data_IF_540425904068
#
_entry.id   IF_540425904068
#
_cell.length_a   1.000
_cell.length_b   1.000
_cell.length_c   1.000
_cell.angle_alpha   90.00
_cell.angle_beta   90.00
_cell.angle_gamma   90.00
#
_symmetry.space_group_name_H-M   'P 1'
#
loop_
_entity.id
_entity.type
_entity.pdbx_description
1 polymer ?
#
# COMPACT_ATOMS: atom_id res chain seq x y z
N UNK A 1 -0.17 -22.91 -15.28
CA UNK A 1 0.85 -22.78 -14.23
C UNK A 1 1.09 -21.91 -13.60
N UNK A 2 0.74 -20.85 -12.08
CA UNK A 2 0.51 -20.52 -11.86
C UNK A 2 2.24 -19.73 -11.19
N UNK A 3 2.80 -18.91 -11.53
CA UNK A 3 4.11 -18.39 -10.72
C UNK A 3 3.86 -16.92 -10.12
N UNK A 4 3.66 -17.83 -8.42
CA UNK A 4 4.03 -17.00 -7.41
C UNK A 4 5.12 -16.13 -7.26
N UNK A 5 5.21 -14.77 -7.22
CA UNK A 5 6.37 -14.20 -6.40
C UNK A 5 6.44 -13.87 -5.07
N UNK A 6 7.29 -14.44 -4.48
CA UNK A 6 6.78 -14.30 -3.01
C UNK A 6 8.32 -13.11 -2.89
N UNK A 7 7.92 -11.75 -2.09
CA UNK A 7 9.39 -11.17 -1.79
C UNK A 7 9.28 -11.07 -0.81
N UNK A 8 11.03 -12.25 -0.65
CA UNK A 8 11.50 -12.36 0.56
C UNK A 8 12.92 -10.75 0.66
N UNK A 9 12.09 -9.68 1.33
CA UNK A 9 13.16 -9.22 1.61
C UNK A 9 13.70 -9.04 2.63
N UNK A 10 15.33 -9.60 2.27
CA UNK A 10 16.20 -9.20 2.79
C UNK A 10 16.79 -9.30 4.38
N UNK A 11 17.08 -10.11 5.00
CA UNK A 11 18.04 -10.38 6.82
C UNK A 11 18.99 -10.02 6.45
N UNK A 12 19.65 -8.45 7.10
CA UNK A 12 20.80 -8.12 7.50
C UNK A 12 20.82 -8.24 9.08
N UNK A 13 21.68 -9.62 9.55
CA UNK A 13 21.71 -9.55 10.63
C UNK A 13 22.89 -9.35 10.94
N UNK A 14 23.49 -7.81 11.35
CA UNK A 14 24.03 -7.21 12.30
C UNK A 14 24.22 -7.13 13.27
N UNK A 15 25.74 -8.25 13.82
CA UNK A 15 25.90 -9.03 14.77
C UNK A 15 26.14 -7.98 16.11
N UNK A 16 25.03 -8.40 17.18
CA UNK A 16 25.04 -8.04 18.40
C UNK A 16 26.24 -7.50 19.26
N UNK A 17 26.44 -6.25 18.88
CA UNK A 17 27.74 -5.65 19.98
C UNK A 17 26.91 -4.43 20.84
N UNK A 18 27.22 -4.66 21.94
CA UNK A 18 26.59 -4.37 23.73
C UNK A 18 26.69 -3.31 23.58
N UNK A 19 25.73 -2.19 23.06
CA UNK A 19 25.89 -0.72 23.02
C UNK A 19 24.61 -0.04 23.95
N UNK A 20 25.24 1.01 24.23
CA UNK A 20 23.87 1.75 25.13
C UNK A 20 22.41 2.36 24.73
N UNK A 21 21.63 1.42 24.82
CA UNK A 21 20.17 1.43 24.39
C UNK A 21 19.17 2.78 23.99
N UNK A 22 19.62 4.15 24.58
CA UNK A 22 19.60 5.43 24.86
C UNK A 22 19.53 6.10 23.69
N UNK A 23 20.41 5.60 22.62
CA UNK A 23 20.93 6.61 21.37
C UNK A 23 20.33 5.73 20.18
N UNK A 24 20.59 4.41 20.23
CA UNK A 24 20.54 3.55 19.50
C UNK A 24 18.57 3.36 18.92
N UNK A 25 17.87 3.24 19.65
CA UNK A 25 16.40 3.34 19.62
C UNK A 25 15.84 4.18 18.87
N UNK A 26 16.05 5.72 18.62
CA UNK A 26 15.45 6.44 17.95
C UNK A 26 16.25 6.05 16.49
N UNK A 27 17.44 5.74 16.15
CA UNK A 27 18.03 5.56 14.78
C UNK A 27 17.52 4.07 14.11
N UNK A 28 16.84 3.07 15.16
CA UNK A 28 16.23 2.10 14.50
C UNK A 28 14.89 2.65 14.52
N UNK A 29 14.47 2.88 14.76
CA UNK A 29 12.76 3.66 14.74
C UNK A 29 13.10 4.48 13.09
N UNK A 30 13.97 5.42 13.32
CA UNK A 30 14.39 6.10 11.97
C UNK A 30 14.43 5.04 10.93
N UNK A 31 14.98 3.89 10.85
CA UNK A 31 14.89 3.01 9.92
C UNK A 31 13.91 2.40 9.22
N UNK A 32 13.75 2.01 10.30
CA UNK A 32 12.20 1.02 10.51
C UNK A 32 11.32 2.19 9.37
N UNK A 33 11.22 3.51 10.17
CA UNK A 33 9.88 4.00 9.22
C UNK A 33 10.55 4.06 7.63
N UNK A 34 11.68 4.52 7.57
CA UNK A 34 12.37 4.94 6.21
C UNK A 34 12.35 3.66 5.49
N UNK A 35 12.29 1.82 6.00
CA UNK A 35 12.10 0.87 5.26
C UNK A 35 10.40 0.72 5.05
N UNK A 36 9.66 0.81 5.83
CA UNK A 36 8.11 1.01 5.31
C UNK A 36 7.77 1.76 4.39
N UNK A 37 7.92 2.94 4.69
CA UNK A 37 8.00 4.30 3.59
C UNK A 37 8.73 3.46 2.20
N UNK A 38 9.62 2.76 1.73
CA UNK A 38 9.50 2.06 1.00
C UNK A 38 9.38 1.55 0.41
N UNK A 39 8.49 -0.03 1.73
CA UNK A 39 7.52 -0.23 1.22
C UNK A 39 6.19 -0.24 0.48
N UNK A 40 5.76 0.75 0.88
CA UNK A 40 4.62 1.59 0.91
C UNK A 40 4.62 1.58 -0.84
N UNK A 41 5.84 2.85 -0.78
CA UNK A 41 5.99 3.36 -2.36
C UNK A 41 6.24 2.39 -3.47
N UNK A 42 6.66 1.31 -3.18
CA UNK A 42 7.07 -0.42 -3.91
C UNK A 42 5.43 -0.96 -4.17
N UNK A 43 4.13 -1.13 -3.24
CA UNK A 43 3.23 -1.23 -2.82
C UNK A 43 2.33 -0.89 -4.03
N UNK A 44 2.54 0.72 -4.13
CA UNK A 44 1.74 2.04 -4.59
C UNK A 44 2.04 1.59 -5.96
N UNK A 45 3.43 1.60 -6.54
CA UNK A 45 3.86 1.44 -7.75
C UNK A 45 3.82 0.12 -8.84
N UNK A 46 3.54 -1.21 -7.60
CA UNK A 46 2.81 -2.32 -7.94
C UNK A 46 1.69 -2.05 -8.52
N UNK A 47 0.89 -1.65 -7.58
CA UNK A 47 -0.75 -1.51 -7.85
C UNK A 47 -0.97 -0.79 -9.27
N UNK A 48 -0.07 0.11 -9.29
CA UNK A 48 -0.49 1.23 -10.31
C UNK A 48 0.02 0.24 -11.71
N UNK A 49 1.07 -0.17 -11.76
CA UNK A 49 1.76 -0.95 -12.58
C UNK A 49 0.23 -2.33 -12.89
N UNK A 50 -0.07 -3.48 -12.43
CA UNK A 50 -1.50 -3.92 -12.76
C UNK A 50 -2.66 -3.19 -13.00
N UNK A 51 -2.87 -1.84 -12.42
CA UNK A 51 -3.72 -0.89 -13.16
C UNK A 51 -3.65 -0.65 -14.69
N UNK A 52 -2.28 -0.88 -15.14
CA UNK A 52 -2.14 -0.14 -16.78
C UNK A 52 -2.44 -1.30 -17.32
N UNK A 53 -2.24 -2.60 -16.63
CA UNK A 53 -2.11 -3.93 -17.56
C UNK A 53 -3.78 -4.51 -17.67
N UNK A 54 -4.47 -3.84 -17.06
CA UNK A 54 -5.75 -4.35 -16.33
C UNK A 54 -6.25 -5.71 -15.79
N UNK A 55 -4.49 -5.79 -14.95
CA UNK A 55 -4.77 -6.48 -13.76
C UNK A 55 -5.39 -6.75 -12.24
N UNK A 56 -5.74 -7.02 -11.51
CA UNK A 56 -6.26 -7.61 -10.70
C UNK A 56 -5.57 -7.73 -9.43
N UNK A 57 -5.30 -6.44 -8.51
CA UNK A 57 -3.92 -6.81 -7.08
C UNK A 57 -4.89 -8.08 -6.31
N UNK A 58 -4.23 -8.28 -5.72
CA UNK A 58 -4.18 -8.83 -4.21
C UNK A 58 -3.39 -8.88 -3.12
N UNK A 59 -3.45 -8.52 -2.21
CA UNK A 59 -2.83 -8.04 -1.28
C UNK A 59 -2.58 -8.83 0.12
N UNK A 60 -1.91 -9.63 0.16
CA UNK A 60 -1.06 -10.47 1.73
C UNK A 60 -0.42 -9.78 2.37
N UNK A 61 -1.04 -9.66 3.78
CA UNK A 61 -0.21 -8.76 5.08
C UNK A 61 0.53 -9.98 5.61
N UNK A 62 2.01 -9.97 5.49
CA UNK A 62 3.39 -10.54 6.22
C UNK A 62 2.95 -10.31 7.78
N UNK A 63 2.69 -11.12 8.53
CA UNK A 63 2.31 -10.59 10.41
C UNK A 63 2.77 -9.64 10.70
N UNK A 64 3.73 -9.34 10.63
CA UNK A 64 4.65 -8.04 11.36
C UNK A 64 4.09 -6.84 11.02
N UNK A 65 3.67 -6.57 9.85
CA UNK A 65 2.18 -5.60 9.36
C UNK A 65 2.34 -4.65 10.54
N UNK A 66 1.97 -5.40 11.57
CA UNK A 66 1.50 -5.05 12.72
C UNK A 66 1.66 -4.56 13.69
N UNK A 67 3.51 -4.52 13.47
CA UNK A 67 4.43 -3.80 14.45
C UNK A 67 4.63 -2.39 13.63
N UNK A 68 4.60 -1.91 12.51
CA UNK A 68 4.38 -1.23 11.80
C UNK A 68 4.19 0.55 12.22
N UNK A 69 4.08 1.51 12.45
CA UNK A 69 3.11 2.82 12.74
C UNK A 69 2.47 2.93 11.28
N UNK A 70 2.97 2.61 10.07
CA UNK A 70 1.45 2.39 8.98
C UNK A 70 1.09 1.07 8.94
N UNK A 71 0.74 0.11 9.75
CA UNK A 71 0.02 -1.01 9.89
C UNK A 71 -1.49 -0.64 9.06
N UNK A 72 -2.07 0.85 9.60
CA UNK A 72 -3.30 1.30 8.79
C UNK A 72 -3.65 1.07 7.29
N UNK A 73 -1.93 1.73 6.97
CA UNK A 73 -2.21 1.62 5.30
C UNK A 73 -2.25 0.38 4.96
N UNK A 74 -1.14 -0.49 5.48
CA UNK A 74 -1.11 -1.69 4.69
C UNK A 74 -2.71 -2.69 4.97
N UNK A 75 -3.63 -2.18 5.78
CA UNK A 75 -4.98 -2.42 6.29
C UNK A 75 -5.52 -2.20 5.32
N UNK A 76 -5.71 -0.99 4.87
CA UNK A 76 -6.71 -0.24 3.85
C UNK A 76 -6.31 -0.46 2.54
N UNK A 77 -5.27 -0.81 1.80
CA UNK A 77 -4.95 -0.69 1.20
C UNK A 77 -4.94 -2.48 0.60
N UNK A 78 -5.48 -3.74 1.55
CA UNK A 78 -5.59 -4.67 1.08
C UNK A 78 -7.41 -5.20 1.33
N UNK A 79 -7.76 -4.46 2.18
CA UNK A 79 -8.95 -3.63 2.06
C UNK A 79 -9.66 -3.33 0.47
N UNK A 80 -9.28 -2.35 -0.10
CA UNK A 80 -9.05 -1.90 -1.38
C UNK A 80 -9.33 -2.87 -2.59
N UNK A 81 -7.81 -3.25 -2.63
CA UNK A 81 -7.30 -4.30 -3.48
C UNK A 81 -8.28 -5.39 -3.47
N UNK A 82 -8.58 -6.22 -2.75
CA UNK A 82 -8.61 -7.31 -2.51
C UNK A 82 -10.14 -7.33 -2.91
N UNK A 83 -10.75 -6.64 -3.10
CA UNK A 83 -12.20 -6.19 -3.07
C UNK A 83 -12.40 -5.79 -4.82
N UNK A 84 -12.81 -6.94 -5.88
CA UNK A 84 -12.43 -6.37 -6.64
C UNK A 84 -13.46 -5.22 -7.13
N UNK A 85 -14.42 -4.71 -7.18
CA UNK A 85 -16.18 -4.18 -7.26
C UNK A 85 -15.18 -2.64 -6.80
N UNK A 86 -14.57 -2.21 -6.02
CA UNK A 86 -14.23 -1.45 -5.45
C UNK A 86 -12.86 -0.51 -6.37
N UNK A 87 -11.74 -1.68 -6.22
CA UNK A 87 -10.63 -1.47 -6.69
C UNK A 87 -10.80 -1.21 -8.64
N UNK A 88 -11.80 -1.77 -9.10
CA UNK A 88 -12.56 -1.37 -10.73
C UNK A 88 -13.17 0.04 -10.92
N UNK A 89 -13.65 0.31 -9.38
CA UNK A 89 -14.89 1.75 -9.46
C UNK A 89 -14.37 2.88 -9.36
N UNK A 90 -13.34 2.99 -8.24
CA UNK A 90 -13.14 4.39 -7.43
C UNK A 90 -11.03 3.58 -7.13
N UNK A 91 -10.90 4.98 -6.99
CA UNK A 91 -9.23 4.86 -6.58
C UNK A 91 -9.15 4.73 -5.00
N UNK A 92 -8.01 4.92 -4.78
CA UNK A 92 -7.60 4.81 -3.37
C UNK A 92 -8.35 5.49 -2.15
N UNK A 93 -8.26 7.22 -2.89
CA UNK A 93 -8.38 8.36 -2.40
C UNK A 93 -10.05 7.98 -1.81
N UNK A 94 -10.41 7.42 -2.81
CA UNK A 94 -12.34 8.03 -3.01
C UNK A 94 -12.48 6.75 -2.59
N UNK A 95 -12.28 5.94 -2.48
CA UNK A 95 -12.20 4.64 -1.20
C UNK A 95 -12.39 5.21 -0.06
N UNK A 96 -11.24 5.85 0.46
CA UNK A 96 -11.03 6.65 1.69
C UNK A 96 -12.33 7.36 2.45
N UNK A 97 -12.76 8.30 1.55
CA UNK A 97 -13.30 9.50 1.54
C UNK A 97 -15.01 8.89 1.77
N UNK A 98 -15.10 7.56 0.91
CA UNK A 98 -16.48 7.07 0.68
C UNK A 98 -16.73 6.27 2.15
N UNK A 99 -15.73 5.74 2.60
CA UNK A 99 -16.17 5.13 3.93
C UNK A 99 -16.30 6.04 5.14
N UNK A 100 -15.34 7.56 4.90
CA UNK A 100 -15.52 8.59 5.87
C UNK A 100 -17.40 8.85 5.81
N UNK A 101 -17.78 9.30 4.84
CA UNK A 101 -19.45 9.06 4.66
C UNK A 101 -20.06 8.15 4.91
N UNK A 102 -19.73 7.05 4.52
CA UNK A 102 -20.34 5.93 5.63
C UNK A 102 -20.51 6.00 6.79
N UNK A 103 -19.53 6.41 7.35
CA UNK A 103 -18.98 6.53 9.15
C UNK A 103 -20.18 7.47 9.89
N UNK A 104 -20.73 8.51 9.15
CA UNK A 104 -21.70 9.75 9.56
C UNK A 104 -20.68 10.27 10.64
N UNK A 105 -19.41 10.49 10.66
CA UNK A 105 -18.99 10.97 11.99
C UNK A 105 -18.14 11.92 11.30
N UNK A 106 -17.99 13.16 12.43
CA UNK A 106 -16.80 14.31 11.99
C UNK A 106 -15.39 13.54 12.35
N UNK A 107 -15.39 12.43 13.09
CA UNK A 107 -14.21 11.62 13.59
C UNK A 107 -13.37 10.99 12.38
N UNK A 108 -11.95 11.20 11.99
CA UNK A 108 -11.30 10.37 10.84
C UNK A 108 -11.91 8.53 11.11
N UNK A 109 -12.42 8.12 10.39
CA UNK A 109 -12.64 6.98 10.36
C UNK A 109 -11.29 6.02 9.68
N UNK A 110 -10.76 4.82 10.06
CA UNK A 110 -9.84 4.18 9.69
C UNK A 110 -9.11 4.04 8.57
N UNK A 111 -9.68 4.03 7.26
CA UNK A 111 -9.59 4.50 5.91
C UNK A 111 -9.39 5.97 5.99
N UNK A 112 -9.90 6.98 6.63
CA UNK A 112 -9.24 8.31 6.38
C UNK A 112 -8.30 8.76 7.55
N UNK A 113 -7.34 7.98 8.52
CA UNK A 113 -6.37 7.66 9.21
C UNK A 113 -5.27 7.63 8.40
N UNK A 114 -5.66 6.42 7.47
CA UNK A 114 -4.49 5.68 6.93
C UNK A 114 -4.67 6.56 5.52
N UNK A 115 -5.42 7.62 5.11
CA UNK A 115 -5.07 8.54 3.59
C UNK A 115 -4.69 9.56 4.64
N UNK A 116 -4.73 10.11 5.40
CA UNK A 116 -4.07 11.42 6.44
C UNK A 116 -2.47 11.13 6.51
N UNK A 117 -2.51 9.84 6.78
CA UNK A 117 -0.85 9.46 7.70
C UNK A 117 -0.10 9.17 5.85
N UNK A 118 -0.54 8.80 5.02
CA UNK A 118 -0.23 8.96 3.83
C UNK A 118 0.39 9.93 3.32
N UNK A 119 -0.41 11.00 3.09
CA UNK A 119 -0.50 12.72 2.63
C UNK A 119 0.39 13.05 3.77
N UNK A 120 1.17 13.16 5.04
CA UNK A 120 1.78 13.68 5.97
C UNK A 120 3.02 12.70 5.42
N UNK A 121 3.58 11.62 5.77
CA UNK A 121 4.83 11.12 5.81
C UNK A 121 5.22 10.46 4.42
N UNK A 122 4.49 10.41 3.26
CA UNK A 122 4.47 9.69 1.95
C UNK A 122 3.98 10.91 1.03
N UNK A 123 4.02 12.19 1.01
CA UNK A 123 2.95 13.08 -0.30
C UNK A 123 3.55 12.60 -1.64
N UNK A 124 4.43 12.28 -1.89
CA UNK A 124 4.76 12.30 -3.29
C UNK A 124 4.34 10.97 -3.88
N UNK A 125 4.26 10.06 -2.94
CA UNK A 125 3.44 8.68 -3.13
C UNK A 125 1.64 8.84 -3.18
N UNK A 126 1.42 9.49 -2.03
CA UNK A 126 -0.03 10.13 -2.78
C UNK A 126 -0.18 10.99 -3.66
N UNK A 127 0.50 12.41 -3.91
CA UNK A 127 0.21 12.60 -4.99
C UNK A 127 0.34 11.91 -6.67
N UNK A 128 1.11 10.97 -6.53
CA UNK A 128 1.50 10.11 -7.79
C UNK A 128 0.39 9.31 -7.63
N UNK A 129 -0.10 8.64 -6.96
CA UNK A 129 -0.73 7.04 -7.13
C UNK A 129 -1.89 7.14 -6.02
N UNK A 130 -2.18 8.18 -5.35
CA UNK A 130 -3.88 7.67 -4.70
C UNK A 130 -5.25 8.25 -5.60
N UNK A 131 -4.78 8.60 -6.37
CA UNK A 131 -6.07 9.32 -7.14
C UNK A 131 -6.04 8.08 -8.45
N UNK A 132 -4.98 7.47 -8.29
CA UNK A 132 -5.20 6.20 -9.73
C UNK A 132 -6.16 5.57 -10.02
N UNK A 133 -7.06 5.30 -11.38
CA UNK A 133 -7.61 4.34 -11.30
C UNK A 133 -7.37 3.29 -12.36
N UNK A 134 -8.17 2.08 -12.05
CA UNK A 134 -8.11 0.95 -13.03
C UNK A 134 -8.31 1.57 -14.25
N UNK A 135 -7.37 1.33 -15.36
CA UNK A 135 -7.48 1.22 -16.85
C UNK A 135 -8.21 0.37 -17.33
N UNK A 136 -9.46 0.21 -18.31
CA UNK A 136 -9.82 -0.91 -19.02
C UNK A 136 -8.74 -0.95 -20.14
N UNK A 137 -7.54 -2.25 -19.76
CA UNK A 137 -7.45 -2.56 -20.94
C UNK A 137 -8.44 -2.93 -22.01
N UNK A 138 -9.24 -1.84 -22.83
CA UNK A 138 -9.94 -1.94 -24.08
C UNK A 138 -9.82 -3.77 -24.39
N UNK A 139 -10.64 -4.60 -24.60
CA UNK A 139 -10.58 -5.99 -25.38
C UNK A 139 -9.72 -5.55 -26.48
N UNK A 140 -8.61 -6.53 -26.66
CA UNK A 140 -7.59 -6.15 -28.28
C UNK A 140 -9.31 -7.05 -28.82
N UNK A 141 -9.32 -6.21 -29.84
CA UNK A 141 -10.73 -7.51 -30.51
C UNK A 141 -9.60 -8.02 -31.46
N UNK A 142 -10.08 -9.49 -31.40
CA UNK A 142 -9.62 -10.41 -31.87
C UNK A 142 -9.24 -10.33 -33.47
N UNK A 143 -9.48 -9.45 -34.08
CA UNK A 143 -8.71 -9.09 -35.08
C UNK A 143 -7.39 -8.47 -35.29
N UNK A 144 -6.56 -8.67 -34.04
CA UNK A 144 -4.67 -8.74 -34.01
C UNK A 144 -4.08 -9.76 -34.09
N UNK A 145 -4.31 -11.00 -33.84
CA UNK A 145 -4.26 -12.43 -33.98
C UNK A 145 -4.43 -13.27 -35.48
N UNK A 146 -5.16 -12.74 -35.85
CA UNK A 146 -5.03 -13.51 -37.57
C UNK A 146 -3.97 -13.12 -38.85
#
# INVERSE_FOLDING_TARGET
>A
MQRFYVDTNCFITVWYIYYPPSVFASLWEQLVEKKDLIDIKNTFERIHILMKYGCLPYIMRYISYKESPYHGIYTQLARWCNQPSHFKRMSFEEFCIRNQDYAKSDKPCASMRALNLLKEDAPEVYEKYAACKFMYAGKKSQEEID
#
